data_IF_197492725687
#
_entry.id   IF_197492725687
#
_cell.length_a   1.000
_cell.length_b   1.000
_cell.length_c   1.000
_cell.angle_alpha   90.00
_cell.angle_beta   90.00
_cell.angle_gamma   90.00
#
_symmetry.space_group_name_H-M   'P 1'
#
loop_
_entity.id
_entity.type
_entity.pdbx_description
1 polymer ?
#
# COMPACT_ATOMS: atom_id res chain seq x y z
N UNK A 1 -8.29 2.99 -7.95
CA UNK A 1 -8.45 1.94 -6.82
C UNK A 1 -9.82 2.06 -6.67
N UNK A 2 -10.90 1.68 -7.24
CA UNK A 2 -12.79 1.47 -6.73
C UNK A 2 -12.24 1.04 -5.48
N UNK A 3 -13.27 1.33 -4.43
CA UNK A 3 -13.62 0.76 -3.15
C UNK A 3 -14.65 1.07 -2.96
N UNK A 4 -15.23 -0.21 -2.49
CA UNK A 4 -16.95 -0.02 -2.17
C UNK A 4 -16.94 0.87 -0.72
N UNK A 5 -18.20 1.49 -0.49
CA UNK A 5 -19.12 1.83 0.88
C UNK A 5 -18.69 0.47 2.23
N UNK A 6 -19.21 -0.74 1.23
CA UNK A 6 -18.78 -1.41 2.39
C UNK A 6 -17.48 -1.98 2.88
N UNK A 7 -16.30 -2.00 1.70
CA UNK A 7 -15.35 -2.31 1.70
C UNK A 7 -14.22 -1.01 2.73
N UNK A 8 -14.40 0.14 2.79
CA UNK A 8 -14.11 1.06 3.46
C UNK A 8 -15.11 1.12 5.00
N UNK A 9 -15.99 0.66 5.25
CA UNK A 9 -16.43 0.46 6.94
C UNK A 9 -15.97 -0.81 7.26
N UNK A 10 -15.53 -1.69 6.56
CA UNK A 10 -13.98 -2.71 6.96
C UNK A 10 -12.90 -2.47 7.59
N UNK A 11 -12.51 -2.02 6.39
CA UNK A 11 -11.24 -1.52 6.99
C UNK A 11 -11.16 -0.57 7.73
N UNK A 12 -12.41 0.62 7.97
CA UNK A 12 -12.15 1.69 9.45
C UNK A 12 -12.46 0.76 10.40
N UNK A 13 -13.69 -0.55 10.38
CA UNK A 13 -13.46 -0.78 11.61
C UNK A 13 -12.69 -1.27 12.01
N UNK A 14 -11.83 -2.26 10.88
CA UNK A 14 -10.61 -2.98 11.26
C UNK A 14 -9.76 -2.58 11.70
N UNK A 15 -9.07 -1.00 11.47
CA UNK A 15 -8.38 0.27 12.33
C UNK A 15 -8.90 0.69 13.44
N UNK A 16 -9.97 0.19 14.35
CA UNK A 16 -10.54 0.84 15.41
C UNK A 16 -11.30 1.98 15.34
N UNK A 17 -11.58 2.42 14.22
CA UNK A 17 -11.76 3.44 14.15
C UNK A 17 -13.95 3.52 13.93
N UNK A 18 -14.51 4.71 14.36
CA UNK A 18 -16.30 4.56 14.53
C UNK A 18 -16.41 5.27 12.63
N UNK A 19 -16.21 3.93 12.07
CA UNK A 19 -16.67 4.00 10.59
C UNK A 19 -17.68 5.11 10.23
N UNK A 20 -19.08 4.64 10.56
CA UNK A 20 -20.33 5.54 10.22
C UNK A 20 -20.08 7.24 10.62
N UNK A 21 -19.20 7.32 11.85
CA UNK A 21 -18.80 8.75 12.37
C UNK A 21 -17.92 9.11 11.86
N UNK A 22 -16.91 8.90 10.87
CA UNK A 22 -15.59 9.20 9.99
C UNK A 22 -16.38 9.13 8.85
N UNK A 23 -17.10 8.36 8.28
CA UNK A 23 -17.82 8.78 7.34
C UNK A 23 -18.84 9.77 7.08
N UNK A 24 -19.64 9.90 7.81
CA UNK A 24 -20.45 11.02 8.33
C UNK A 24 -19.82 12.14 7.96
N UNK A 25 -18.79 12.96 8.97
CA UNK A 25 -17.94 13.87 9.24
C UNK A 25 -16.94 13.81 7.76
N UNK A 26 -16.85 13.10 7.11
CA UNK A 26 -15.64 13.40 5.92
C UNK A 26 -16.54 13.70 4.65
N UNK A 27 -18.16 12.99 4.84
CA UNK A 27 -18.86 13.57 3.47
C UNK A 27 -19.36 15.25 3.85
N UNK A 28 -19.86 15.29 5.20
CA UNK A 28 -20.62 16.85 5.61
C UNK A 28 -19.12 17.68 5.18
N UNK A 29 -18.08 17.22 5.14
CA UNK A 29 -16.88 18.53 5.02
C UNK A 29 -16.79 18.09 3.41
N UNK A 30 -17.24 17.80 2.40
CA UNK A 30 -17.28 17.18 1.34
C UNK A 30 -15.60 16.67 0.48
N UNK A 31 -15.35 16.21 1.50
CA UNK A 31 -13.71 15.64 0.82
C UNK A 31 -13.91 14.07 0.33
N UNK A 32 -15.10 13.74 0.68
CA UNK A 32 -15.00 12.28 -0.21
C UNK A 32 -17.07 12.16 -0.44
N UNK A 33 -17.38 11.52 -1.33
CA UNK A 33 -18.81 11.63 -1.74
C UNK A 33 -18.64 9.65 -2.08
N UNK A 34 -19.96 9.14 -1.68
CA UNK A 34 -20.29 8.34 -2.40
C UNK A 34 -20.85 7.98 -4.02
N UNK A 35 -20.65 7.52 -5.10
CA UNK A 35 -21.48 7.38 -6.71
C UNK A 35 -22.44 6.50 -6.60
N UNK A 36 -23.13 6.34 -7.52
CA UNK A 36 -24.09 5.83 -7.94
C UNK A 36 -24.08 4.10 -7.98
N UNK A 37 -23.38 3.78 -7.71
CA UNK A 37 -22.69 2.45 -8.01
C UNK A 37 -21.86 2.16 -6.60
N UNK A 38 -22.18 2.75 -5.31
CA UNK A 38 -21.19 2.66 -4.35
C UNK A 38 -19.70 3.22 -3.82
N UNK A 39 -19.23 3.31 -4.65
CA UNK A 39 -18.08 2.95 -4.85
C UNK A 39 -17.70 4.87 -4.28
N UNK A 40 -16.30 4.82 -3.06
CA UNK A 40 -15.77 5.87 -2.72
C UNK A 40 -15.41 6.79 -3.67
N UNK A 41 -15.71 7.68 -3.81
CA UNK A 41 -14.99 9.00 -4.33
C UNK A 41 -14.26 10.23 -3.85
N UNK A 42 -13.21 10.08 -4.15
CA UNK A 42 -12.38 11.29 -3.10
C UNK A 42 -12.01 12.42 -3.86
N UNK A 43 -11.90 13.82 -3.49
CA UNK A 43 -11.25 14.93 -4.09
C UNK A 43 -9.62 14.38 -4.39
N UNK A 44 -9.36 15.18 -5.47
CA UNK A 44 -8.00 14.95 -5.79
C UNK A 44 -6.82 15.23 -4.64
N UNK A 45 -7.38 16.74 -4.72
CA UNK A 45 -6.57 17.34 -3.68
C UNK A 45 -6.41 16.61 -2.45
N UNK A 46 -7.52 16.43 -2.25
CA UNK A 46 -7.05 15.16 -0.12
C UNK A 46 -6.58 13.83 -0.67
N UNK A 47 -6.63 13.36 -1.57
CA UNK A 47 -5.50 12.66 -2.03
C UNK A 47 -4.36 12.88 -1.91
N UNK A 48 -3.96 13.56 -3.15
CA UNK A 48 -2.51 14.36 -2.95
C UNK A 48 -2.19 14.64 -1.61
N UNK A 49 -2.66 15.45 -0.96
CA UNK A 49 -2.47 15.92 0.53
C UNK A 49 -1.92 14.50 1.33
N UNK A 50 -3.38 13.87 1.13
CA UNK A 50 -2.63 12.85 2.37
C UNK A 50 -1.66 12.03 1.47
N UNK A 51 -1.57 11.39 0.10
CA UNK A 51 -0.23 11.46 -0.38
C UNK A 51 1.23 11.55 0.24
N UNK A 52 1.24 13.65 -0.11
CA UNK A 52 2.28 13.84 0.39
C UNK A 52 2.63 14.21 1.98
N UNK A 53 1.65 14.14 3.29
CA UNK A 53 1.94 13.71 4.20
C UNK A 53 2.66 12.25 4.42
N UNK A 54 2.59 11.21 3.75
CA UNK A 54 2.95 9.87 3.81
C UNK A 54 4.15 10.11 3.16
N UNK A 55 4.55 10.76 1.91
CA UNK A 55 6.01 11.14 1.63
C UNK A 55 6.90 11.88 2.37
N UNK A 56 6.57 12.82 3.51
CA UNK A 56 6.66 13.57 4.59
C UNK A 56 7.57 12.78 5.72
N UNK A 57 6.98 11.72 6.18
CA UNK A 57 6.98 11.08 7.19
C UNK A 57 8.07 10.43 7.34
N UNK A 58 8.90 10.48 6.24
CA UNK A 58 10.64 10.21 6.27
C UNK A 58 11.34 10.48 4.81
N UNK A 59 12.63 11.34 5.39
CA UNK A 59 13.22 11.54 4.08
C UNK A 59 14.10 10.07 4.35
N UNK A 60 14.19 9.56 4.62
CA UNK A 60 15.58 8.33 4.90
C UNK A 60 14.55 6.80 4.13
N UNK A 61 13.71 7.37 3.84
CA UNK A 61 13.33 6.10 2.63
C UNK A 61 11.85 5.57 2.67
N UNK A 62 11.28 4.55 2.16
CA UNK A 62 10.07 3.68 2.07
C UNK A 62 10.06 3.23 3.37
N UNK A 63 11.17 2.62 3.45
CA UNK A 63 10.83 1.69 5.10
C UNK A 63 10.61 2.09 6.63
N UNK A 64 10.92 3.77 6.49
CA UNK A 64 10.26 4.41 7.56
C UNK A 64 8.64 5.04 7.34
N UNK A 65 8.57 5.08 6.10
CA UNK A 65 6.85 5.56 6.01
C UNK A 65 6.27 4.58 6.64
N UNK A 66 4.93 5.11 7.03
CA UNK A 66 3.66 3.84 7.86
C UNK A 66 2.78 3.53 6.58
N UNK A 67 2.78 3.77 5.55
CA UNK A 67 1.91 3.45 4.33
C UNK A 67 2.74 3.45 3.23
N UNK A 68 2.57 1.81 2.65
CA UNK A 68 3.66 2.06 0.97
C UNK A 68 2.38 1.54 0.27
N UNK A 69 2.80 1.74 -1.11
CA UNK A 69 1.68 1.15 -2.49
C UNK A 69 2.72 1.56 -3.54
N UNK A 70 4.14 1.74 -3.66
CA UNK A 70 4.70 2.08 -4.95
C UNK A 70 4.87 0.47 -4.70
N UNK A 71 4.98 -0.57 -5.63
CA UNK A 71 5.45 -2.16 -6.49
C UNK A 71 7.04 -1.77 -5.70
N UNK A 72 7.83 -0.87 -6.83
CA UNK A 72 9.07 -1.34 -6.68
C UNK A 72 9.68 -1.19 -5.20
N UNK A 73 9.01 -0.08 -4.47
CA UNK A 73 9.31 0.29 -3.21
C UNK A 73 9.19 -0.84 -2.07
N UNK A 74 7.87 -1.56 -1.89
CA UNK A 74 7.42 -2.71 -1.63
C UNK A 74 8.56 -3.63 -1.89
N UNK A 75 8.67 -4.20 -2.93
CA UNK A 75 9.38 -5.25 -3.35
C UNK A 75 10.56 -5.07 -3.07
N UNK A 76 11.15 -4.08 -2.81
CA UNK A 76 12.45 -3.46 -2.69
C UNK A 76 12.86 -4.19 -0.98
N UNK A 77 11.74 -3.61 0.13
CA UNK A 77 11.78 -3.67 1.03
C UNK A 77 11.77 -5.20 1.68
N UNK A 78 10.63 -5.97 0.74
CA UNK A 78 10.49 -7.48 1.39
C UNK A 78 11.57 -7.80 0.79
N UNK A 79 12.53 -7.74 0.00
CA UNK A 79 13.41 -8.81 -0.40
C UNK A 79 14.48 -8.37 0.67
N UNK A 80 14.89 -6.97 1.61
CA UNK A 80 15.45 -6.54 2.28
C UNK A 80 15.98 -7.00 3.95
N UNK A 81 14.64 -7.23 3.97
CA UNK A 81 14.20 -8.02 5.38
C UNK A 81 14.91 -7.40 6.36
N UNK A 82 14.66 -6.23 6.49
CA UNK A 82 15.12 -5.04 7.52
C UNK A 82 13.48 -4.89 8.51
N UNK A 83 13.45 -5.14 9.77
CA UNK A 83 12.58 -4.63 10.82
C UNK A 83 11.68 -3.10 10.44
N UNK A 84 10.82 -3.12 9.77
CA UNK A 84 10.19 -1.68 9.93
C UNK A 84 9.35 -1.75 10.73
N UNK A 85 10.01 -0.77 11.75
CA UNK A 85 8.63 -0.65 12.98
C UNK A 85 7.03 0.56 12.18
N UNK A 86 7.67 1.15 11.28
CA UNK A 86 6.74 2.34 10.62
C UNK A 86 5.90 2.19 10.34
N UNK A 87 5.43 0.93 9.67
CA UNK A 87 4.30 0.64 8.38
C UNK A 87 3.50 0.20 9.17
N UNK A 88 2.29 0.51 9.16
CA UNK A 88 0.94 0.32 9.51
C UNK A 88 -0.03 -0.37 8.36
N UNK A 89 0.22 0.10 6.78
CA UNK A 89 -0.14 -0.06 5.84
C UNK A 89 0.42 -0.37 4.38
N UNK A 90 -0.12 -1.41 3.76
CA UNK A 90 0.80 -2.05 2.45
C UNK A 90 -0.46 -1.83 1.55
N UNK A 91 -0.33 -1.48 0.34
CA UNK A 91 -1.17 -2.25 -0.82
C UNK A 91 -0.35 -2.10 -2.15
N UNK A 92 -0.77 -3.55 -2.50
CA UNK A 92 0.11 -3.81 -3.45
C UNK A 92 -0.79 -4.59 -4.71
N UNK A 93 -0.92 -4.01 -5.76
CA UNK A 93 -1.36 -4.13 -6.82
C UNK A 93 -0.57 -4.29 -7.98
N UNK A 94 -0.22 -5.73 -8.78
CA UNK A 94 0.56 -6.58 -9.88
C UNK A 94 0.01 -6.11 -11.03
N UNK A 95 -1.47 -5.60 -11.00
CA UNK A 95 -2.03 -5.01 -12.70
C UNK A 95 -2.10 -3.79 -12.87
N UNK A 96 -1.44 -3.09 -11.72
CA UNK A 96 -1.31 -1.35 -11.91
C UNK A 96 0.31 -1.03 -12.33
N UNK A 97 0.66 -1.32 -13.33
CA UNK A 97 1.68 -0.42 -13.99
C UNK A 97 1.80 0.82 -13.77
N UNK A 98 2.29 0.98 -12.40
CA UNK A 98 2.85 2.21 -11.93
C UNK A 98 4.35 2.61 -12.65
N UNK A 99 3.69 3.86 -13.90
CA UNK A 99 4.69 4.18 -14.19
C UNK A 99 5.14 5.62 -13.47
N UNK A 100 5.88 5.93 -12.69
CA UNK A 100 6.91 7.11 -12.59
C UNK A 100 7.55 7.11 -14.11
N UNK A 101 7.32 8.68 -14.21
CA UNK A 101 7.63 8.76 -15.25
C UNK A 101 9.45 9.40 -14.40
N UNK A 102 10.39 9.16 -14.72
CA UNK A 102 11.54 9.71 -14.18
C UNK A 102 11.25 11.36 -14.74
N UNK A 103 11.67 12.11 -14.41
CA UNK A 103 11.80 13.38 -14.75
C UNK A 103 14.13 13.59 -14.61
N UNK A 104 14.21 13.66 -16.32
CA UNK A 104 15.72 12.36 -16.40
C UNK A 104 16.10 13.81 -15.99
N UNK A 105 16.77 13.86 -14.88
CA UNK A 105 17.90 14.68 -14.19
C UNK A 105 18.46 13.87 -12.71
N UNK A 106 19.29 12.51 -13.41
CA UNK A 106 20.25 12.44 -12.12
C UNK A 106 20.78 10.85 -11.50
N UNK A 107 19.99 10.58 -11.68
CA UNK A 107 19.68 9.29 -10.75
C UNK A 107 19.61 7.83 -11.55
N UNK A 108 21.06 7.63 -11.51
CA UNK A 108 21.60 6.62 -12.65
C UNK A 108 22.20 4.88 -11.83
N UNK A 109 22.18 5.04 -11.15
CA UNK A 109 22.90 3.99 -10.58
C UNK A 109 21.63 3.06 -9.92
N UNK A 110 21.00 3.77 -8.03
CA UNK A 110 20.14 3.30 -7.64
C UNK A 110 18.78 3.26 -8.47
N UNK A 111 18.57 3.69 -9.27
CA UNK A 111 17.59 3.57 -10.10
C UNK A 111 17.42 2.19 -10.95
N UNK A 112 19.03 2.02 -11.67
CA UNK A 112 19.42 0.64 -12.51
C UNK A 112 18.99 -0.66 -11.35
N UNK A 113 19.54 -0.42 -10.17
CA UNK A 113 18.91 -1.42 -9.41
C UNK A 113 17.90 -1.84 -8.93
N UNK A 114 17.00 -0.89 -8.89
CA UNK A 114 15.28 -0.79 -8.57
C UNK A 114 14.80 -0.96 -9.92
N UNK A 115 15.30 -0.47 -10.72
CA UNK A 115 15.10 -1.22 -12.30
C UNK A 115 15.21 -2.61 -12.70
N UNK A 116 16.41 -3.14 -12.24
CA UNK A 116 16.77 -4.79 -12.26
C UNK A 116 15.94 -5.40 -11.16
N UNK A 117 15.67 -4.85 -10.00
CA UNK A 117 14.50 -5.68 -9.15
C UNK A 117 13.28 -5.87 -10.13
N UNK A 118 13.20 -4.76 -10.20
CA UNK A 118 11.69 -4.46 -10.88
C UNK A 118 11.80 -5.52 -12.27
N UNK A 119 12.42 -5.24 -13.29
CA UNK A 119 12.97 -6.03 -14.03
C UNK A 119 12.70 -7.85 -13.63
N UNK A 120 13.29 -8.00 -13.09
CA UNK A 120 13.04 -9.55 -12.18
C UNK A 120 11.65 -9.90 -11.48
N UNK A 121 11.07 -8.80 -11.85
CA UNK A 121 9.63 -9.24 -10.96
C UNK A 121 8.42 -9.04 -12.03
N UNK A 122 9.13 -8.53 -13.33
CA UNK A 122 8.14 -8.84 -14.72
C UNK A 122 9.25 -9.35 -16.02
N UNK A 123 10.35 -10.22 -15.41
CA UNK A 123 10.74 -10.99 -16.38
C UNK A 123 10.59 -12.88 -16.34
N UNK A 124 9.44 -13.28 -16.12
CA UNK A 124 9.55 -14.54 -16.41
C UNK A 124 7.71 -15.22 -16.80
N UNK A 125 7.54 -14.74 -17.88
CA UNK A 125 6.11 -15.14 -18.31
C UNK A 125 4.73 -14.79 -17.79
N UNK A 126 3.87 -14.46 -18.96
CA UNK A 126 2.56 -14.22 -18.70
C UNK A 126 1.58 -15.23 -18.06
N UNK A 127 1.96 -16.21 -16.93
CA UNK A 127 1.51 -17.06 -16.66
C UNK A 127 1.99 -17.25 -15.33
N UNK A 128 2.81 -17.16 -14.61
CA UNK A 128 3.38 -17.32 -13.27
C UNK A 128 2.25 -16.36 -12.05
N UNK A 129 2.02 -17.06 -11.21
CA UNK A 129 1.27 -16.51 -9.92
C UNK A 129 2.37 -15.70 -9.35
N UNK A 130 2.54 -14.83 -8.58
CA UNK A 130 3.39 -14.20 -8.07
C UNK A 130 2.84 -14.71 -6.62
N UNK A 131 4.23 -15.07 -6.11
CA UNK A 131 4.00 -15.96 -4.55
C UNK A 131 5.19 -14.79 -3.98
N UNK A 132 4.25 -14.23 -2.60
CA UNK A 132 4.92 -13.76 -1.74
C UNK A 132 4.80 -14.25 -0.36
N UNK A 133 6.17 -14.83 0.19
CA UNK A 133 5.67 -15.39 1.82
C UNK A 133 5.60 -14.40 2.72
N UNK A 134 4.05 -15.08 3.85
CA UNK A 134 3.59 -14.37 4.99
C UNK A 134 4.81 -13.64 6.01
N UNK A 135 5.99 -14.66 5.96
CA UNK A 135 7.09 -14.01 6.92
C UNK A 135 7.45 -12.95 7.22
N UNK A 136 7.49 -12.23 5.36
CA UNK A 136 7.50 -10.83 5.44
C UNK A 136 7.48 -9.83 6.18
N UNK A 137 5.80 -10.44 6.41
CA UNK A 137 4.79 -9.29 6.89
C UNK A 137 4.24 -9.73 8.56
N UNK A 138 5.25 -11.01 9.23
CA UNK A 138 5.03 -11.16 10.90
C UNK A 138 5.97 -10.35 10.83
N UNK A 139 7.42 -9.40 10.56
CA UNK A 139 8.50 -8.71 10.92
C UNK A 139 7.70 -7.27 11.18
N UNK A 140 6.63 -6.87 10.27
CA UNK A 140 5.94 -5.65 11.03
C UNK A 140 4.90 -5.24 11.90
N UNK A 141 5.40 -5.33 13.07
CA UNK A 141 4.31 -5.18 14.48
C UNK A 141 3.24 -4.55 14.17
N UNK A 142 3.38 -3.57 13.92
CA UNK A 142 2.48 -2.35 13.55
C UNK A 142 1.40 -2.45 12.11
N UNK A 143 1.38 -2.96 11.65
CA UNK A 143 0.77 -3.59 10.33
C UNK A 143 -0.57 -3.68 11.08
N UNK A 144 -1.37 -2.74 10.19
CA UNK A 144 -3.21 -2.66 10.32
C UNK A 144 -3.77 -3.18 9.07
N UNK A 145 -3.44 -3.11 7.92
CA UNK A 145 -4.33 -2.81 6.61
C UNK A 145 -3.01 -3.66 5.60
N UNK A 146 -3.19 -4.56 5.26
CA UNK A 146 -2.46 -5.49 4.21
C UNK A 146 -3.82 -5.71 2.99
N UNK A 147 -3.37 -5.31 1.78
CA UNK A 147 -3.97 -5.35 0.88
C UNK A 147 -3.79 -5.63 -0.42
N UNK A 148 -3.31 -6.72 -0.85
CA UNK A 148 -2.83 -7.23 -2.11
C UNK A 148 -3.86 -7.72 -3.33
N UNK A 149 -3.87 -7.79 -4.02
CA UNK A 149 -4.35 -8.01 -5.59
C UNK A 149 -3.45 -8.46 -6.66
N UNK A 150 -3.99 -9.44 -7.16
CA UNK A 150 -3.27 -9.84 -8.04
C UNK A 150 -1.95 -10.99 -7.93
N UNK A 151 -1.87 -11.73 -6.50
CA UNK A 151 -0.71 -12.40 -6.03
C UNK A 151 -1.24 -13.27 -4.81
N UNK A 152 -0.47 -14.36 -5.11
CA UNK A 152 -1.14 -15.30 -3.65
C UNK A 152 -0.22 -15.00 -2.35
N UNK A 153 -0.38 -15.13 -0.70
CA UNK A 153 0.56 -15.28 0.00
C UNK A 153 0.28 -16.92 0.14
N UNK A 154 1.90 -17.06 0.46
CA UNK A 154 2.09 -18.55 0.41
C UNK A 154 2.63 -18.04 2.27
N UNK A 155 2.13 -19.12 2.91
CA UNK A 155 2.43 -19.66 4.25
C UNK A 155 0.83 -19.32 5.06
N UNK A 156 1.16 -19.52 6.41
CA UNK A 156 0.13 -19.32 7.31
C UNK A 156 -0.29 -18.31 7.74
N UNK A 157 -1.57 -17.72 7.39
CA UNK A 157 -2.22 -16.33 7.78
C UNK A 157 -2.63 -15.97 9.20
N UNK A 158 -2.39 -17.25 9.88
CA UNK A 158 -2.21 -16.92 11.28
C UNK A 158 -1.09 -16.46 12.40
N UNK A 159 -0.59 -16.22 11.48
CA UNK A 159 1.18 -15.27 11.61
C UNK A 159 1.22 -13.94 11.66
N UNK A 160 0.17 -13.49 10.71
CA UNK A 160 -0.10 -12.04 10.52
C UNK A 160 -0.24 -11.63 11.80
N UNK A 161 0.74 -10.19 12.15
CA UNK A 161 -0.17 -9.51 13.08
C UNK A 161 -1.14 -8.53 13.55
N UNK A 162 -1.77 -9.95 14.39
CA UNK A 162 -3.57 -8.88 14.60
C UNK A 162 -3.13 -7.56 15.55
N UNK A 163 -4.10 -6.95 15.62
CA UNK A 163 -4.35 -5.66 15.97
C UNK A 163 -4.07 -5.49 17.57
N UNK A 164 -3.08 -5.06 17.78
CA UNK A 164 -2.86 -4.27 19.62
C UNK A 164 -4.36 -4.37 19.74
N UNK A 165 -4.59 -5.10 20.63
CA UNK A 165 -6.15 -4.51 21.52
C UNK A 165 -5.49 -3.27 22.73
#
# INVERSE_FOLDING_TARGET
>A
MEITKEEVVDVLKGCGLNAEAALRVLRQKSLVKFLSDNTLWMHDQIRDMGTQMVLEESGEGPGMRSRLWDRGEIMTLLNNMKETTSIRGIVLDFKKKFVRQPSADGISSAFSYMMSIFVRFTSEDESSVITISVEHFVLMKKLRLLQISHVELQGNLNLLPADPA
#
